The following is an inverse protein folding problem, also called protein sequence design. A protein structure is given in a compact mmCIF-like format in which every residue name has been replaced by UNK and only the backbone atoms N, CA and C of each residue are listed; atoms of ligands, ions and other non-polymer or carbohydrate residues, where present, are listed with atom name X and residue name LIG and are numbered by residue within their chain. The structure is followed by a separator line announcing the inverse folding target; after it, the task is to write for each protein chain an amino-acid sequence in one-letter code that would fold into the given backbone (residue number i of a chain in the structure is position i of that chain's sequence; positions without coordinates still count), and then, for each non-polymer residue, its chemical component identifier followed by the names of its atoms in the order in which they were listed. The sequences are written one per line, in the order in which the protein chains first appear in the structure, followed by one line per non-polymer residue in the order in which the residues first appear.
data_IF_725754701042
#
_entry.id   IF_725754701042
#
_cell.length_a   1.000
_cell.length_b   1.000
_cell.length_c   1.000
_cell.angle_alpha   90.00
_cell.angle_beta   90.00
_cell.angle_gamma   90.00
#
_symmetry.space_group_name_H-M   'P 1'
#
loop_
_entity.id
_entity.type
_entity.pdbx_description
1 polymer ?
#
# COMPACT_ATOMS: atom_id res chain seq x y z
N UNK A 1 -3.03 17.49 -9.80
CA UNK A 1 -3.65 17.47 -9.26
C UNK A 1 -5.10 16.94 -8.93
N UNK A 2 -5.47 16.31 -7.98
CA UNK A 2 -6.57 15.48 -7.76
C UNK A 2 -6.98 16.51 -6.24
N UNK A 3 -8.58 15.80 -6.05
CA UNK A 3 -9.08 16.87 -5.11
C UNK A 3 -9.80 15.89 -4.07
N UNK A 4 -9.52 16.36 -2.93
CA UNK A 4 -10.14 15.57 -2.56
C UNK A 4 -11.48 16.09 -1.67
N UNK A 5 -12.41 15.51 -1.07
CA UNK A 5 -14.11 15.30 -0.34
C UNK A 5 -13.52 16.36 0.61
N UNK A 6 -14.59 17.27 1.08
CA UNK A 6 -14.66 17.74 2.15
C UNK A 6 -14.55 17.26 3.57
N UNK A 7 -13.85 17.18 4.31
CA UNK A 7 -14.14 16.07 5.77
C UNK A 7 -12.72 16.55 6.36
N UNK A 8 -12.42 15.84 7.76
CA UNK A 8 -11.51 15.82 8.74
C UNK A 8 -10.35 14.92 8.10
N UNK A 9 -9.38 14.66 7.03
CA UNK A 9 -8.62 13.68 6.69
C UNK A 9 -7.52 14.23 7.19
N UNK A 10 -7.01 13.99 7.93
CA UNK A 10 -6.05 14.19 9.02
C UNK A 10 -4.94 12.89 9.42
N UNK A 11 -5.54 11.91 9.76
CA UNK A 11 -4.66 10.47 10.22
C UNK A 11 -4.81 9.45 8.42
N UNK A 12 -3.32 9.13 8.15
CA UNK A 12 -3.32 8.95 7.06
C UNK A 12 -2.15 7.43 6.89
N UNK A 13 -3.07 5.94 6.94
CA UNK A 13 -1.95 5.28 6.68
C UNK A 13 -1.93 4.11 5.40
N UNK A 14 -0.75 3.50 5.28
CA UNK A 14 -0.84 2.25 3.80
C UNK A 14 -1.77 1.10 4.49
N UNK A 15 -2.43 1.06 4.08
CA UNK A 15 -3.92 0.12 4.52
C UNK A 15 -3.77 -1.13 3.24
N UNK A 16 -2.79 -0.98 2.63
CA UNK A 16 -2.71 -2.00 1.65
C UNK A 16 -1.64 -1.58 0.23
N UNK A 17 -0.14 -2.69 0.12
CA UNK A 17 0.74 -2.55 -0.46
C UNK A 17 0.88 -3.99 -1.19
N UNK A 18 0.18 -3.95 -2.29
CA UNK A 18 0.37 -5.56 -3.65
C UNK A 18 0.70 -4.80 -4.92
N UNK A 19 1.60 -5.73 -5.55
CA UNK A 19 2.06 -5.55 -7.02
C UNK A 19 1.14 -4.84 -7.42
N UNK A 20 0.98 -4.31 -8.51
CA UNK A 20 -0.27 -3.58 -9.36
C UNK A 20 -0.66 -2.95 -8.06
N UNK A 21 -1.29 -2.40 -6.93
CA UNK A 21 -1.89 -1.33 -5.93
C UNK A 21 -1.31 -1.13 -4.66
N UNK A 22 -1.55 0.51 -4.34
CA UNK A 22 -0.77 1.17 -3.18
C UNK A 22 -2.43 1.79 -2.96
N UNK A 23 -2.77 1.36 -1.61
CA UNK A 23 -3.87 1.96 -0.83
C UNK A 23 -3.88 2.84 0.43
N UNK A 24 -4.01 4.17 0.27
CA UNK A 24 -3.91 4.77 1.66
C UNK A 24 -5.21 4.98 2.28
N UNK A 25 -5.56 4.53 3.57
CA UNK A 25 -6.59 4.71 3.83
C UNK A 25 -6.64 6.36 4.99
N UNK A 26 -7.95 7.13 4.99
CA UNK A 26 -7.80 8.14 5.67
C UNK A 26 -9.05 8.49 6.81
N UNK A 27 -8.80 8.63 7.71
CA UNK A 27 -9.74 8.62 8.84
C UNK A 27 -9.39 9.70 9.97
N UNK A 28 -10.68 10.27 10.58
CA UNK A 28 -10.42 10.96 11.91
C UNK A 28 -10.51 10.84 13.09
N UNK A 29 -10.94 9.45 13.55
CA UNK A 29 -11.26 8.74 14.94
C UNK A 29 -10.02 7.71 14.61
N UNK A 30 -9.28 7.91 16.23
CA UNK A 30 -8.52 6.66 16.38
C UNK A 30 -8.65 5.23 16.42
N UNK A 31 -10.59 5.00 16.13
CA UNK A 31 -10.82 3.94 15.79
C UNK A 31 -10.61 3.20 14.11
N UNK A 32 -9.79 2.15 14.05
CA UNK A 32 -9.55 1.79 12.45
C UNK A 32 -10.57 1.48 11.52
N UNK A 33 -11.16 2.71 11.53
CA UNK A 33 -12.43 3.10 10.62
C UNK A 33 -11.52 4.17 9.92
N UNK A 34 -11.37 4.11 8.48
CA UNK A 34 -11.13 5.16 7.46
C UNK A 34 -12.38 5.20 6.36
N UNK A 35 -12.30 6.61 6.06
CA UNK A 35 -13.67 6.95 5.61
C UNK A 35 -13.61 7.48 3.98
N UNK A 36 -11.88 7.81 4.07
CA UNK A 36 -11.64 8.36 2.51
C UNK A 36 -10.11 7.01 2.51
N UNK A 37 -10.57 7.09 0.83
CA UNK A 37 -9.13 6.31 0.73
C UNK A 37 -8.45 6.59 -0.84
N UNK A 38 -6.98 6.76 -1.14
CA UNK A 38 -6.46 6.94 -2.27
C UNK A 38 -5.72 5.94 -2.49
N UNK A 39 -6.35 5.24 -3.78
CA UNK A 39 -5.95 4.27 -4.66
C UNK A 39 -5.15 4.36 -5.49
N UNK A 40 -4.13 4.16 -5.59
CA UNK A 40 -2.91 3.92 -6.95
C UNK A 40 -2.93 2.70 -7.54
N UNK A 41 -3.03 2.96 -8.61
CA UNK A 41 -2.79 1.83 -9.79
C UNK A 41 -1.61 2.13 -10.37
N UNK A 42 -0.54 0.81 -10.54
CA UNK A 42 0.62 -0.03 -11.24
C UNK A 42 1.43 1.37 -10.49
N UNK A 43 1.79 1.46 -9.27
CA UNK A 43 2.71 1.97 -8.46
C UNK A 43 4.38 1.84 -8.93
N UNK A 44 4.54 2.76 -9.70
CA UNK A 44 6.14 2.87 -10.53
C UNK A 44 7.10 3.16 -9.70
N UNK A 45 6.74 3.87 -8.49
CA UNK A 45 7.71 4.83 -7.40
C UNK A 45 7.10 4.78 -6.10
N UNK A 46 7.28 4.89 -5.31
CA UNK A 46 6.85 4.94 -4.15
C UNK A 46 7.48 5.55 -3.04
N UNK A 47 7.85 6.54 -2.61
CA UNK A 47 8.37 6.82 -1.05
C UNK A 47 7.67 8.09 -0.48
N UNK A 48 7.35 7.26 0.75
CA UNK A 48 6.54 7.97 1.85
C UNK A 48 6.27 7.05 3.43
N UNK A 49 6.51 7.72 3.85
CA UNK A 49 5.84 7.11 5.36
C UNK A 49 4.76 6.01 5.47
N UNK A 50 4.66 4.61 5.94
CA UNK A 50 3.74 4.27 6.38
C UNK A 50 2.49 4.50 7.21
N UNK A 51 2.92 5.38 7.82
CA UNK A 51 1.74 6.18 8.33
C UNK A 51 1.95 7.50 9.19
N UNK A 52 1.12 8.59 8.38
CA UNK A 52 1.24 9.81 8.80
C UNK A 52 0.13 10.87 8.73
N UNK A 53 0.18 12.43 9.29
CA UNK A 53 -0.27 13.08 9.61
C UNK A 53 -0.45 14.68 8.84
N UNK A 54 -1.90 15.08 8.54
CA UNK A 54 -1.56 16.56 7.97
C UNK A 54 -1.03 16.58 7.14
N UNK A 55 -1.26 15.54 5.77
CA UNK A 55 -0.65 15.69 4.18
C UNK A 55 -1.21 17.51 3.66
N UNK A 56 0.06 17.82 3.90
CA UNK A 56 -0.36 18.40 2.48
C UNK A 56 0.41 18.77 1.25
N UNK A 57 -0.91 18.18 0.23
CA UNK A 57 -0.73 17.64 -1.29
C UNK A 57 -0.29 19.16 -2.16
N UNK A 58 0.56 18.82 -2.67
CA UNK A 58 1.71 19.89 -3.37
C UNK A 58 1.86 19.49 -5.17
N UNK A 59 1.95 20.59 -5.39
CA UNK A 59 2.40 20.19 -7.32
C UNK A 59 3.97 19.84 -6.89
N UNK A 60 4.72 18.89 -7.71
CA UNK A 60 5.65 18.35 -7.37
C UNK A 60 6.38 19.40 -8.44
N UNK A 61 7.63 19.55 -7.30
CA UNK A 61 9.35 20.42 -8.21
C UNK A 61 9.68 20.04 -9.32
N UNK A 62 10.36 20.80 -9.99
CA UNK A 62 11.39 19.96 -10.48
C UNK A 62 12.40 18.96 -10.73
N UNK A 63 12.93 19.07 -9.12
CA UNK A 63 13.87 18.52 -9.16
C UNK A 63 13.06 16.97 -8.71
N UNK A 64 11.90 16.59 -8.15
CA UNK A 64 11.28 15.65 -8.26
C UNK A 64 10.42 15.32 -9.58
N UNK A 65 10.41 15.75 -10.62
CA UNK A 65 9.97 15.53 -11.97
C UNK A 65 11.49 15.11 -12.20
N UNK A 66 12.14 15.54 -12.73
CA UNK A 66 13.51 15.31 -13.19
C UNK A 66 13.92 13.75 -12.67
N UNK A 67 13.78 13.38 -10.86
CA UNK A 67 13.76 12.17 -10.22
C UNK A 67 13.21 12.08 -11.38
N UNK A 68 11.53 11.69 -11.22
CA UNK A 68 11.13 10.48 -11.70
C UNK A 68 11.45 10.19 -13.21
N UNK A 69 11.89 10.87 -14.05
CA UNK A 69 12.04 10.73 -15.86
C UNK A 69 13.14 10.04 -15.44
N UNK A 70 14.45 9.59 -14.41
CA UNK A 70 15.53 9.34 -13.81
C UNK A 70 15.38 7.53 -13.56
N UNK A 71 14.25 7.67 -12.81
CA UNK A 71 13.95 6.70 -12.02
C UNK A 71 12.58 5.21 -13.08
N UNK A 72 12.17 6.33 -13.62
CA UNK A 72 10.99 5.21 -14.30
C UNK A 72 10.85 5.70 -15.74
N UNK A 73 11.96 6.32 -16.18
CA UNK A 73 12.22 6.30 -17.59
C UNK A 73 11.46 7.46 -18.31
N UNK A 74 10.72 7.87 -18.02
CA UNK A 74 9.76 8.72 -18.59
C UNK A 74 9.07 9.86 -17.43
N UNK A 75 8.24 10.61 -17.52
CA UNK A 75 7.21 10.92 -16.48
C UNK A 75 5.79 10.63 -16.76
N UNK A 76 5.43 9.65 -14.77
CA UNK A 76 4.47 9.16 -15.11
C UNK A 76 3.20 10.01 -15.25
N UNK A 77 2.09 9.39 -15.98
CA UNK A 77 0.42 10.18 -15.54
C UNK A 77 0.23 10.12 -14.39
N UNK A 78 0.52 9.94 -12.98
CA UNK A 78 0.16 10.34 -12.07
C UNK A 78 1.39 10.35 -11.41
N UNK A 79 1.83 12.00 -10.74
CA UNK A 79 2.54 11.94 -9.53
C UNK A 79 2.25 12.87 -8.60
N UNK A 80 2.25 12.66 -7.51
CA UNK A 80 1.69 13.13 -6.16
C UNK A 80 2.86 13.54 -4.95
N UNK A 81 3.28 14.26 -4.58
CA UNK A 81 4.05 14.64 -4.23
C UNK A 81 3.25 15.82 -2.50
N UNK A 82 3.59 15.48 -1.73
CA UNK A 82 3.18 16.02 -0.06
C UNK A 82 4.03 16.17 0.65
N UNK A 83 3.85 16.85 1.92
CA UNK A 83 4.26 16.87 2.85
C UNK A 83 3.72 16.31 4.31
N UNK A 84 4.02 15.64 5.04
CA UNK A 84 3.19 15.42 6.25
C UNK A 84 4.16 15.18 7.47
N UNK A 85 3.55 15.49 8.68
CA UNK A 85 3.98 14.74 9.72
C UNK A 85 4.40 13.02 9.92
N UNK A 86 5.02 13.05 10.21
CA UNK A 86 5.31 11.20 10.59
C UNK A 86 6.20 11.42 11.79
N UNK A 87 6.01 11.73 12.80
CA UNK A 87 6.75 11.78 14.16
C UNK A 87 8.21 12.00 13.91
N UNK A 88 8.75 12.69 13.19
CA UNK A 88 10.08 13.07 13.17
C UNK A 88 10.28 14.36 13.58
N UNK A 89 11.79 14.50 13.38
CA UNK A 89 12.55 15.93 13.53
C UNK A 89 11.64 17.50 12.76
N UNK A 90 10.76 16.85 11.81
CA UNK A 90 10.10 17.98 10.71
C UNK A 90 9.55 16.99 9.75
N UNK A 91 8.82 17.72 9.00
CA UNK A 91 7.68 17.04 8.09
C UNK A 91 8.57 16.04 7.23
N UNK A 92 7.65 14.76 6.66
CA UNK A 92 8.24 14.14 6.43
C UNK A 92 7.67 14.24 4.59
N UNK A 93 8.41 14.02 3.61
CA UNK A 93 8.32 14.38 1.98
C UNK A 93 7.97 12.88 1.27
N UNK A 94 6.73 12.90 1.09
CA UNK A 94 6.27 11.91 0.31
C UNK A 94 6.39 12.19 -1.19
N UNK A 95 6.34 11.33 -1.99
CA UNK A 95 6.08 10.90 -3.35
C UNK A 95 5.85 9.88 -4.26
N UNK A 96 4.92 9.59 -4.75
CA UNK A 96 4.36 8.50 -5.62
C UNK A 96 4.14 8.79 -6.90
N UNK A 97 4.74 7.68 -7.92
CA UNK A 97 4.14 7.56 -9.12
C UNK A 97 3.65 6.79 -9.39
N UNK A 98 2.46 6.63 -10.18
CA UNK A 98 1.29 5.70 -10.65
C UNK A 98 0.77 6.04 -12.13
N UNK A 99 0.23 5.21 -12.44
CA UNK A 99 -0.66 5.56 -13.35
C UNK A 99 -1.88 6.12 -13.50
N UNK A 100 -2.81 5.50 -12.17
CA UNK A 100 -3.73 6.11 -12.30
C UNK A 100 -4.00 6.69 -10.30
N UNK A 101 -4.66 7.13 -10.25
CA UNK A 101 -5.39 7.53 -8.68
C UNK A 101 -6.52 7.95 -8.45
N UNK A 102 -7.51 7.04 -7.62
CA UNK A 102 -8.99 7.21 -7.26
C UNK A 102 -8.93 7.73 -6.08
N UNK A 103 -9.88 8.70 -5.76
CA UNK A 103 -10.40 8.61 -4.14
C UNK A 103 -11.49 8.18 -4.46
N UNK A 104 -11.70 7.62 -3.29
CA UNK A 104 -12.87 6.54 -3.19
C UNK A 104 -13.60 7.13 -1.19
N UNK A 105 -14.76 7.67 -1.54
CA UNK A 105 -15.61 8.10 -0.16
C UNK A 105 -16.05 6.90 0.01
N UNK A 106 -16.64 6.60 1.91
CA UNK A 106 -17.07 5.40 1.91
C UNK A 106 -16.33 4.89 3.54
N UNK A 107 -17.45 4.18 4.36
CA UNK A 107 -16.85 3.47 5.47
C UNK A 107 -15.98 1.98 5.17
N UNK A 108 -14.81 2.31 5.42
CA UNK A 108 -14.09 0.46 5.14
C UNK A 108 -13.29 0.30 6.32
N UNK A 109 -13.61 -0.94 6.85
CA UNK A 109 -12.71 -1.54 8.22
C UNK A 109 -11.69 -2.15 7.58
N UNK A 110 -10.21 -1.98 8.74
CA UNK A 110 -9.67 -3.18 8.03
C UNK A 110 -9.44 -3.90 8.76
N UNK A 111 -9.49 -5.32 7.93
CA UNK A 111 -9.69 -6.56 7.98
C UNK A 111 -8.00 -6.68 8.01
N UNK A 112 -7.54 -6.82 9.51
CA UNK A 112 -6.14 -7.82 8.95
C UNK A 112 -6.20 -8.82 9.05
N UNK A 113 -6.04 -9.23 7.89
CA UNK A 113 -5.14 -10.83 7.17
C UNK A 113 -3.96 -11.40 7.95
N UNK A 114 -4.05 -11.74 8.61
CA UNK A 114 -3.15 -12.32 9.72
C UNK A 114 -2.29 -13.34 8.67
N UNK A 115 -1.52 -13.12 8.48
CA UNK A 115 -1.17 -14.05 7.90
C UNK A 115 -0.34 -15.27 8.87
N UNK A 116 -0.70 -16.22 8.05
CA UNK A 116 0.02 -17.53 8.74
C UNK A 116 -1.63 -18.75 7.94
N UNK A 117 -1.26 -18.72 6.63
CA UNK A 117 -1.13 -19.94 5.87
C UNK A 117 -0.22 -21.02 5.93
N UNK A 118 -0.01 -21.52 6.86
CA UNK A 118 0.95 -22.57 7.24
C UNK A 118 0.56 -23.24 5.61
N UNK A 119 1.82 -23.99 4.89
CA UNK A 119 1.49 -24.75 3.80
C UNK A 119 0.87 -26.26 4.62
N UNK A 120 -0.38 -26.83 4.32
CA UNK A 120 -0.35 -28.16 4.57
C UNK A 120 0.48 -29.30 3.81
N UNK A 121 1.62 -29.75 4.50
CA UNK A 121 2.51 -31.00 3.79
C UNK A 121 1.74 -31.80 3.95
N UNK A 122 0.89 -31.93 2.42
CA UNK A 122 0.13 -33.11 2.13
C UNK A 122 1.41 -34.11 1.51
N UNK A 123 1.91 -34.62 2.90
CA UNK A 123 2.85 -35.75 2.09
C UNK A 123 2.46 -37.01 2.59
N UNK A 124 1.84 -37.81 1.24
CA UNK A 124 1.26 -39.02 0.94
C UNK A 124 2.07 -39.92 1.28
N UNK A 125 1.60 -41.29 1.56
CA UNK A 125 1.06 -42.35 1.54
C UNK A 125 2.70 -43.19 1.18
N UNK A 126 3.09 -43.37 2.03
CA UNK A 126 4.41 -44.98 1.84
C UNK A 126 3.64 -45.98 2.57
N UNK A 127 3.04 -46.90 1.03
CA UNK A 127 3.00 -48.21 1.10
C UNK A 127 4.44 -49.03 1.28
N UNK A 128 4.01 -49.26 2.38
CA UNK A 128 5.00 -50.95 3.10
C UNK A 128 4.47 -51.93 2.63
N UNK A 129 4.27 -52.63 1.52
CA UNK A 129 3.76 -53.29 0.73
C UNK A 129 5.17 -54.72 0.48
N UNK A 130 5.97 -55.34 1.22
CA UNK A 130 6.27 -56.67 0.68
C UNK A 130 7.44 -57.39 2.11
N UNK A 131 7.19 -58.50 1.84
CA UNK A 131 6.91 -59.72 1.22
C UNK A 131 6.71 -61.27 1.78
N UNK A 132 6.20 -62.04 0.90
CA UNK A 132 5.79 -63.31 1.27
C UNK A 132 6.72 -63.77 1.86
N UNK A 133 5.96 -65.39 2.61
CA UNK A 133 6.48 -66.36 3.31
C UNK A 133 6.85 -66.91 1.77
N UNK A 134 7.54 -68.35 2.16
CA UNK A 134 6.97 -69.37 2.14
C UNK A 134 7.86 -70.58 3.30
N UNK A 135 7.33 -71.51 3.61
CA UNK A 135 7.11 -72.42 3.93
C UNK A 135 7.76 -73.63 4.39
N UNK A 136 6.98 -74.47 5.68
CA UNK A 136 7.70 -75.69 5.80
C UNK A 136 7.66 -75.39 7.57
#
# INVERSE_FOLDING_TARGET
MFALPEGSWWDWEVVEWIPGRLRFGAGYDLTYHHELELVFSDPMYVACPSAFHDPEFREPTAEELALMVRQVGELPPVLVAFEADAGGSGPATGLIAAEQVRVVQGSWSHVVQGGRSAPATQAGDRQEQQACEPGQ
#
